data_IF_655554670155
#
_entry.id   IF_655554670155
#
_cell.length_a   1.000
_cell.length_b   1.000
_cell.length_c   1.000
_cell.angle_alpha   90.00
_cell.angle_beta   90.00
_cell.angle_gamma   90.00
#
_symmetry.space_group_name_H-M   'P 1'
#
loop_
_entity.id
_entity.type
_entity.pdbx_description
1 polymer ?
#
# COMPACT_ATOMS: atom_id res chain seq x y z
N UNK A 1 34.84 26.10 11.77
CA UNK A 1 33.71 26.33 10.85
C UNK A 1 33.88 25.24 9.73
N UNK A 2 33.25 24.51 10.09
CA UNK A 2 32.84 23.29 8.80
C UNK A 2 31.41 23.71 7.93
N UNK A 3 31.98 24.03 6.53
CA UNK A 3 30.50 24.11 5.81
C UNK A 3 30.24 22.44 5.20
N UNK A 4 28.77 22.70 5.61
CA UNK A 4 28.34 21.64 4.96
C UNK A 4 28.03 21.29 3.81
N UNK A 5 28.42 20.78 2.85
CA UNK A 5 28.47 20.68 1.20
C UNK A 5 27.25 20.39 0.66
N UNK A 6 26.38 21.04 0.13
CA UNK A 6 25.07 20.67 -0.69
C UNK A 6 25.41 19.24 -1.74
N UNK A 7 23.70 18.29 -1.15
CA UNK A 7 24.42 17.06 -2.22
C UNK A 7 22.54 17.62 -3.19
N UNK A 8 22.77 17.77 -3.77
CA UNK A 8 21.74 18.08 -4.72
C UNK A 8 22.20 16.53 -5.71
N UNK A 9 20.61 16.11 -5.76
CA UNK A 9 20.28 14.95 -6.15
C UNK A 9 20.08 15.45 -8.05
N UNK A 10 21.26 14.75 -9.03
CA UNK A 10 21.23 14.65 -10.48
C UNK A 10 19.72 14.80 -11.04
N UNK A 11 19.28 14.99 -11.47
CA UNK A 11 18.13 14.88 -12.56
C UNK A 11 18.60 13.98 -13.78
N UNK A 12 18.63 12.66 -13.88
CA UNK A 12 18.64 11.61 -14.96
C UNK A 12 17.59 12.25 -15.57
N UNK A 13 17.77 12.97 -17.42
CA UNK A 13 16.96 12.52 -18.22
C UNK A 13 18.09 11.81 -19.42
N UNK A 14 16.80 10.23 -19.41
CA UNK A 14 16.95 9.24 -20.16
C UNK A 14 16.28 9.62 -21.09
N UNK A 15 16.36 10.48 -22.28
CA UNK A 15 15.52 10.50 -23.27
C UNK A 15 15.64 9.09 -24.06
N UNK A 16 14.83 7.89 -24.42
CA UNK A 16 15.60 6.94 -25.01
C UNK A 16 14.03 6.34 -25.49
N UNK A 17 14.10 7.34 -26.83
CA UNK A 17 12.87 7.15 -27.62
C UNK A 17 12.78 5.54 -28.64
N UNK A 18 12.45 4.67 -28.19
CA UNK A 18 12.48 3.41 -28.98
C UNK A 18 10.90 3.05 -29.19
N UNK A 19 10.91 3.66 -30.76
CA UNK A 19 9.15 2.91 -31.30
C UNK A 19 9.33 1.71 -31.28
N UNK A 20 8.97 1.18 -30.99
CA UNK A 20 8.10 -0.30 -31.13
C UNK A 20 6.82 -0.08 -31.73
N UNK A 21 6.22 0.10 -32.96
CA UNK A 21 5.18 -0.04 -32.95
C UNK A 21 4.92 -1.74 -32.87
N UNK A 22 4.10 -2.23 -31.33
CA UNK A 22 3.53 -3.28 -31.23
C UNK A 22 2.46 -2.83 -31.31
N UNK A 23 1.61 -3.50 -32.30
CA UNK A 23 -0.05 -3.28 -32.04
C UNK A 23 -0.24 -3.98 -30.77
N UNK A 24 -1.06 -2.59 -29.74
CA UNK A 24 -1.58 -2.96 -28.20
C UNK A 24 -2.53 -3.55 -28.47
N UNK A 25 -2.60 -4.89 -28.35
CA UNK A 25 -3.70 -5.50 -28.35
C UNK A 25 -4.30 -4.90 -26.73
N UNK A 26 -5.39 -4.48 -26.40
CA UNK A 26 -5.80 -4.20 -25.43
C UNK A 26 -5.94 -4.91 -24.02
N UNK A 27 -4.82 -4.48 -23.15
CA UNK A 27 -5.06 -4.96 -22.29
C UNK A 27 -6.20 -4.90 -21.36
N UNK A 28 -6.95 -5.86 -20.86
CA UNK A 28 -8.06 -6.45 -20.85
C UNK A 28 -8.79 -7.69 -19.49
N UNK A 29 -7.61 -8.44 -19.70
CA UNK A 29 -8.04 -9.71 -19.07
C UNK A 29 -7.12 -10.52 -17.85
N UNK A 30 -5.88 -9.49 -17.16
CA UNK A 30 -5.38 -10.31 -15.99
C UNK A 30 -5.52 -9.55 -14.49
N UNK A 31 -6.17 -10.71 -13.89
CA UNK A 31 -6.64 -11.32 -12.06
C UNK A 31 -5.75 -10.35 -11.68
N UNK A 32 -6.10 -9.43 -10.71
CA UNK A 32 -5.69 -8.73 -9.49
C UNK A 32 -4.49 -9.51 -8.85
N UNK A 33 -4.87 -10.98 -8.55
CA UNK A 33 -4.10 -11.71 -8.14
C UNK A 33 -2.79 -12.23 -9.07
N UNK A 34 -2.92 -12.49 -9.94
CA UNK A 34 -1.88 -12.64 -11.03
C UNK A 34 -0.82 -12.06 -10.82
N UNK A 35 -1.27 -10.25 -11.07
CA UNK A 35 -0.47 -9.36 -11.43
C UNK A 35 -0.11 -9.26 -9.84
N UNK A 36 -0.28 -9.14 -8.84
CA UNK A 36 -0.05 -9.37 -7.29
C UNK A 36 1.30 -10.47 -7.30
N UNK A 37 0.94 -11.84 -7.78
CA UNK A 37 2.37 -12.70 -7.82
C UNK A 37 3.41 -12.09 -8.82
N UNK A 38 3.26 -11.40 -10.47
CA UNK A 38 4.21 -10.34 -10.91
C UNK A 38 4.81 -9.22 -9.94
N UNK A 39 4.44 -8.33 -8.80
CA UNK A 39 4.43 -8.03 -8.20
C UNK A 39 5.86 -8.16 -7.62
N UNK A 40 5.29 -9.21 -7.08
CA UNK A 40 6.10 -9.62 -5.65
C UNK A 40 7.60 -10.69 -5.92
N UNK A 41 7.21 -11.09 -7.33
CA UNK A 41 8.62 -11.80 -7.44
C UNK A 41 9.46 -10.55 -8.07
N UNK A 42 8.78 -9.24 -8.20
CA UNK A 42 9.33 -8.01 -9.13
C UNK A 42 10.15 -7.63 -7.68
N UNK A 43 9.70 -7.34 -6.42
CA UNK A 43 9.83 -6.85 -5.29
C UNK A 43 10.80 -7.87 -4.49
N UNK A 44 11.08 -8.84 -4.86
CA UNK A 44 11.98 -9.97 -4.41
C UNK A 44 12.84 -10.12 -5.27
N UNK A 45 13.29 -9.77 -6.45
CA UNK A 45 14.39 -9.81 -7.21
C UNK A 45 14.97 -7.88 -6.89
N UNK A 46 14.20 -7.02 -6.59
CA UNK A 46 14.85 -6.12 -6.22
C UNK A 46 15.49 -6.14 -4.84
N UNK A 47 14.92 -7.35 -4.18
CA UNK A 47 15.91 -7.06 -2.52
C UNK A 47 15.26 -6.64 -1.23
N UNK A 48 13.63 -6.51 -1.65
CA UNK A 48 12.91 -6.07 -0.89
C UNK A 48 13.44 -7.06 0.68
N UNK A 49 13.21 -6.67 2.07
CA UNK A 49 13.45 -7.34 3.20
C UNK A 49 12.28 -8.38 2.99
N UNK A 50 12.50 -9.53 3.90
CA UNK A 50 11.49 -10.53 3.87
C UNK A 50 10.14 -10.32 4.92
N UNK A 51 10.24 -9.54 5.71
CA UNK A 51 9.47 -8.79 6.57
C UNK A 51 8.48 -7.63 5.65
N UNK A 52 9.15 -6.85 5.02
CA UNK A 52 8.72 -6.20 3.82
C UNK A 52 7.65 -6.54 2.96
N UNK A 53 8.50 -7.96 2.39
CA UNK A 53 7.57 -9.23 1.61
C UNK A 53 6.34 -9.45 1.90
N UNK A 54 6.29 -10.07 2.91
CA UNK A 54 5.03 -10.56 4.01
C UNK A 54 4.20 -9.33 4.64
N UNK A 55 4.52 -8.19 4.64
CA UNK A 55 3.58 -6.82 5.11
C UNK A 55 2.82 -6.58 3.82
N UNK A 56 3.26 -7.03 2.86
CA UNK A 56 2.79 -6.72 1.10
C UNK A 56 1.47 -7.97 0.79
N UNK A 57 1.90 -9.31 1.18
CA UNK A 57 1.27 -10.37 1.16
C UNK A 57 -0.31 -10.16 1.97
N UNK A 58 0.06 -9.70 3.34
CA UNK A 58 -0.56 -9.59 4.38
C UNK A 58 -1.63 -8.30 4.22
N UNK A 59 -1.01 -7.46 3.87
CA UNK A 59 -1.99 -5.99 3.42
C UNK A 59 -3.09 -6.23 1.89
N UNK A 60 -2.64 -7.13 1.09
CA UNK A 60 -2.76 -7.39 -0.21
C UNK A 60 -4.29 -8.19 0.10
N UNK A 61 -3.89 -9.25 0.96
CA UNK A 61 -5.16 -10.16 1.54
C UNK A 61 -6.09 -9.48 2.15
N UNK A 62 -5.94 -8.22 3.03
CA UNK A 62 -6.95 -7.57 3.72
C UNK A 62 -7.67 -7.14 2.44
N UNK A 63 -7.37 -6.13 1.34
CA UNK A 63 -7.48 -5.86 0.49
C UNK A 63 -8.41 -6.68 -0.60
N UNK A 64 -8.10 -7.73 -0.86
CA UNK A 64 -8.84 -8.77 -1.78
C UNK A 64 -9.94 -9.54 -0.92
N UNK A 65 -9.66 -9.62 0.22
CA UNK A 65 -11.23 -10.05 1.47
C UNK A 65 -11.88 -9.16 1.52
N UNK A 66 -11.90 -7.85 1.69
CA UNK A 66 -12.84 -6.82 1.57
C UNK A 66 -13.72 -6.78 -0.03
N UNK A 67 -12.60 -6.65 -0.95
CA UNK A 67 -13.03 -6.61 -2.69
C UNK A 67 -14.06 -8.12 -2.33
N UNK A 68 -13.83 -9.29 -2.00
CA UNK A 68 -14.85 -10.77 -2.21
C UNK A 68 -15.96 -9.93 -1.49
N UNK A 69 -15.95 -9.87 -0.61
CA UNK A 69 -16.76 -9.12 0.43
C UNK A 69 -17.90 -8.41 -0.48
N UNK A 70 -17.64 -7.16 -0.69
CA UNK A 70 -18.18 -6.05 -1.24
C UNK A 70 -18.53 -5.95 -2.70
N UNK A 71 -17.87 -6.06 -3.69
CA UNK A 71 -17.41 -6.59 -5.20
C UNK A 71 -17.06 -7.97 -5.62
N UNK A 72 -17.76 -8.67 -5.20
CA UNK A 72 -17.81 -10.48 -5.19
C UNK A 72 -17.43 -10.58 -6.79
N UNK A 73 -17.72 -10.04 -7.98
CA UNK A 73 -17.52 -9.98 -9.30
C UNK A 73 -16.18 -9.59 -9.73
N UNK A 74 -15.51 -8.66 -9.25
CA UNK A 74 -14.34 -7.92 -9.16
C UNK A 74 -13.07 -8.93 -9.36
N UNK A 75 -12.79 -9.55 -10.31
CA UNK A 75 -11.84 -9.96 -10.22
C UNK A 75 -10.26 -9.89 -11.16
N UNK A 76 -10.73 -8.56 -11.91
CA UNK A 76 -9.49 -8.18 -12.59
C UNK A 76 -9.08 -6.64 -12.17
N UNK A 77 -7.62 -6.40 -12.78
CA UNK A 77 -7.01 -5.16 -11.70
C UNK A 77 -7.12 -3.57 -12.41
N UNK A 78 -8.12 -3.56 -13.87
CA UNK A 78 -8.25 -2.62 -14.42
C UNK A 78 -10.33 -2.02 -13.92
N UNK A 79 -10.77 -3.16 -13.72
CA UNK A 79 -11.93 -2.70 -13.03
C UNK A 79 -12.13 -1.53 -11.15
N UNK A 80 -10.77 -2.14 -10.91
CA UNK A 80 -10.56 -1.47 -9.21
C UNK A 80 -10.26 0.08 -9.87
N UNK A 81 -11.22 0.44 -9.29
CA UNK A 81 -11.41 2.36 -9.63
C UNK A 81 -11.33 2.99 -8.73
N UNK A 82 -10.47 4.33 -8.52
CA UNK A 82 -10.41 5.21 -7.44
C UNK A 82 -11.82 4.97 -6.43
N UNK A 83 -13.02 5.25 -6.53
CA UNK A 83 -13.96 5.04 -5.73
C UNK A 83 -14.04 3.30 -5.39
N UNK A 84 -13.53 2.84 -5.25
CA UNK A 84 -13.69 1.06 -4.84
C UNK A 84 -12.15 1.64 -3.80
N UNK A 85 -11.02 1.91 -3.98
CA UNK A 85 -9.89 2.55 -3.22
C UNK A 85 -10.63 3.25 -2.08
N UNK A 86 -11.66 4.14 -2.31
CA UNK A 86 -12.06 5.26 -1.37
C UNK A 86 -13.05 4.27 -0.37
N UNK A 87 -13.80 3.50 -1.29
CA UNK A 87 -14.70 2.69 -0.47
C UNK A 87 -13.97 1.66 1.00
N UNK A 88 -12.68 1.53 0.36
CA UNK A 88 -11.70 0.22 1.11
C UNK A 88 -11.36 1.22 2.70
N UNK A 89 -10.68 2.64 2.15
CA UNK A 89 -10.71 3.46 3.40
C UNK A 89 -11.69 3.38 4.18
N UNK A 90 -13.14 3.60 3.78
CA UNK A 90 -14.17 4.40 4.17
C UNK A 90 -14.41 3.03 5.20
N UNK A 91 -14.39 1.66 4.86
CA UNK A 91 -14.64 0.33 5.03
C UNK A 91 -13.81 0.31 6.38
N UNK A 92 -12.62 0.70 6.27
CA UNK A 92 -11.34 0.54 7.13
C UNK A 92 -11.22 0.98 8.57
N UNK A 93 -12.00 2.41 7.81
CA UNK A 93 -12.04 3.88 9.06
C UNK A 93 -13.55 3.50 9.70
N UNK A 94 -14.56 3.29 9.07
CA UNK A 94 -15.67 3.13 9.97
C UNK A 94 -16.56 1.62 10.55
N UNK A 95 -15.86 0.98 9.50
CA UNK A 95 -17.22 -0.12 9.57
C UNK A 95 -16.42 -1.44 10.13
N UNK A 96 -15.47 -1.18 9.73
CA UNK A 96 -14.19 -2.96 10.58
C UNK A 96 -13.66 -2.91 12.06
N UNK A 97 -14.79 -4.59 11.88
CA UNK A 97 -14.46 -4.49 13.52
C UNK A 97 -12.77 -4.90 13.57
N UNK A 98 -12.54 -4.44 15.13
CA UNK A 98 -11.07 -4.56 15.80
C UNK A 98 -11.33 -5.67 15.65
N UNK A 99 -9.93 -6.43 15.31
CA UNK A 99 -9.13 -7.74 15.31
C UNK A 99 -10.17 -8.97 14.86
N UNK A 100 -11.18 -8.72 13.93
CA UNK A 100 -12.10 -9.77 13.09
C UNK A 100 -11.34 -10.19 12.36
N UNK A 101 -10.07 -10.09 12.13
CA UNK A 101 -8.78 -10.96 11.38
C UNK A 101 -8.22 -11.68 11.95
N UNK A 102 -8.15 -11.68 13.56
CA UNK A 102 -7.35 -11.63 14.35
C UNK A 102 -8.46 -12.94 15.86
N UNK A 103 -8.36 -14.09 15.48
CA UNK A 103 -9.31 -15.43 16.15
C UNK A 103 -8.84 -15.25 17.35
N UNK A 104 -7.58 -15.41 18.01
CA UNK A 104 -7.26 -15.47 19.55
C UNK A 104 -7.31 -13.78 20.01
N UNK A 105 -7.26 -12.63 19.18
CA UNK A 105 -7.58 -11.57 20.01
C UNK A 105 -8.96 -10.82 20.32
N UNK A 106 -9.40 -11.60 19.08
CA UNK A 106 -10.87 -11.39 18.83
C UNK A 106 -11.74 -11.82 20.49
N UNK A 107 -11.58 -12.87 20.79
CA UNK A 107 -12.18 -13.74 21.50
C UNK A 107 -11.45 -13.31 23.01
N UNK A 108 -10.26 -13.12 22.85
CA UNK A 108 -9.71 -12.35 24.48
C UNK A 108 -10.57 -11.02 24.70
N UNK A 109 -10.27 -9.97 23.76
CA UNK A 109 -10.82 -8.60 23.60
C UNK A 109 -12.02 -8.06 23.75
N UNK A 110 -13.15 -9.05 23.32
CA UNK A 110 -14.60 -8.81 23.00
C UNK A 110 -14.84 -7.45 22.88
N UNK A 111 -14.77 -6.74 21.60
CA UNK A 111 -14.74 -4.83 21.24
C UNK A 111 -15.65 -5.68 20.10
N UNK A 112 -16.67 -4.27 20.12
CA UNK A 112 -17.42 -4.06 19.16
C UNK A 112 -17.04 -2.69 18.69
N UNK A 113 -16.07 -1.81 18.94
CA UNK A 113 -15.07 -0.91 18.53
C UNK A 113 -14.95 -1.10 17.07
N UNK A 114 -15.36 -0.51 15.74
CA UNK A 114 -15.28 -0.23 14.54
C UNK A 114 -14.22 0.76 14.09
N UNK A 115 -13.63 0.76 13.11
CA UNK A 115 -12.72 1.48 12.42
C UNK A 115 -11.15 1.44 13.20
N UNK A 116 -10.11 1.17 12.10
CA UNK A 116 -9.03 1.36 12.83
C UNK A 116 -7.61 2.33 12.69
N UNK A 117 -7.35 2.55 13.34
CA UNK A 117 -6.77 3.78 13.72
C UNK A 117 -6.09 4.11 12.30
N UNK A 118 -6.20 5.42 12.25
CA UNK A 118 -6.16 5.82 11.10
C UNK A 118 -4.15 5.83 10.42
N UNK A 119 -3.06 5.86 11.12
CA UNK A 119 -1.77 4.91 11.30
C UNK A 119 -1.78 3.80 10.40
N UNK A 120 -2.87 2.50 10.86
CA UNK A 120 -3.12 0.87 10.12
C UNK A 120 -3.56 1.61 9.13
N UNK A 121 -4.33 2.32 8.72
CA UNK A 121 -5.06 2.61 7.92
C UNK A 121 -3.92 2.95 6.53
N UNK A 122 -3.30 4.06 6.82
CA UNK A 122 -1.67 4.49 6.04
C UNK A 122 -1.15 3.30 5.90
N UNK A 123 -0.73 2.34 6.53
CA UNK A 123 0.26 1.38 6.30
C UNK A 123 -0.02 0.52 4.73
N UNK A 124 -1.77 0.28 4.88
CA UNK A 124 -2.37 -0.65 4.08
C UNK A 124 -2.55 0.16 2.85
N UNK A 125 -3.09 1.08 2.85
CA UNK A 125 -2.91 2.19 1.84
C UNK A 125 -1.48 2.21 0.92
N UNK A 126 -0.49 2.31 2.06
CA UNK A 126 0.67 2.26 0.75
C UNK A 126 0.98 1.63 0.48
N UNK A 127 0.87 0.29 0.75
CA UNK A 127 1.04 -1.20 0.13
C UNK A 127 0.63 -1.38 -0.95
N UNK A 128 -0.74 -0.95 -0.83
CA UNK A 128 -1.91 -1.08 -2.09
C UNK A 128 -0.99 0.22 -3.08
N UNK A 129 -1.10 1.20 -2.71
CA UNK A 129 -0.41 2.77 -3.23
C UNK A 129 0.79 2.26 -4.40
N UNK A 130 1.65 1.19 -3.38
CA UNK A 130 3.40 0.94 -4.10
C UNK A 130 2.80 -0.56 -5.24
N UNK A 131 1.53 -1.03 -5.40
CA UNK A 131 1.36 -2.28 -6.15
C UNK A 131 0.93 -1.17 -7.16
N UNK A 132 -0.17 -1.16 -6.82
CA UNK A 132 -0.77 -0.04 -8.13
C UNK A 132 -0.08 1.07 -9.31
N UNK A 133 1.39 1.61 -8.48
CA UNK A 133 2.32 2.40 -8.97
C UNK A 133 2.45 1.37 -9.97
N UNK A 134 3.38 0.32 -9.73
CA UNK A 134 4.04 -0.51 -10.14
C UNK A 134 3.47 -1.47 -11.63
N UNK A 135 2.06 -1.45 -11.39
CA UNK A 135 0.91 -1.69 -12.27
C UNK A 135 1.11 -1.07 -13.17
N UNK A 136 0.91 0.09 -13.11
CA UNK A 136 0.66 1.02 -14.40
C UNK A 136 2.43 1.82 -14.48
N UNK A 137 3.58 1.51 -13.75
CA UNK A 137 4.75 1.64 -14.35
C UNK A 137 5.16 0.34 -15.40
N UNK A 138 4.51 -0.64 -15.17
CA UNK A 138 4.65 -1.83 -15.92
C UNK A 138 3.42 -1.89 -17.35
N UNK A 139 2.91 -1.18 -17.14
CA UNK A 139 1.34 -0.74 -18.70
C UNK A 139 0.51 -1.98 -18.06
N UNK A 140 0.58 -2.42 -17.09
CA UNK A 140 -0.58 -3.55 -16.80
C UNK A 140 -1.65 -2.92 -16.26
N UNK A 141 -1.81 -1.81 -16.17
CA UNK A 141 -3.31 -0.90 -15.81
C UNK A 141 -2.96 0.78 -16.59
N UNK A 142 -4.16 1.46 -16.97
CA UNK A 142 -4.10 2.55 -17.97
C UNK A 142 -3.59 3.72 -16.61
N UNK A 143 -4.53 3.48 -15.62
CA UNK A 143 -4.60 4.30 -14.67
C UNK A 143 -4.29 3.84 -13.39
N UNK A 144 -3.63 4.54 -12.43
CA UNK A 144 -3.65 3.91 -10.95
C UNK A 144 -4.67 4.55 -10.02
N UNK A 145 -5.48 4.11 -9.41
CA UNK A 145 -6.84 4.32 -9.04
C UNK A 145 -6.51 4.59 -7.48
N UNK A 146 -5.25 4.23 -7.26
CA UNK A 146 -4.72 4.84 -5.60
C UNK A 146 -4.34 6.28 -5.94
N UNK A 147 -3.98 7.08 -7.30
CA UNK A 147 -2.96 8.31 -7.37
C UNK A 147 -4.07 9.50 -6.11
N UNK A 148 -5.17 9.11 -6.88
CA UNK A 148 -6.49 10.58 -5.92
C UNK A 148 -6.63 10.17 -4.50
N UNK A 149 -6.31 9.02 -4.08
CA UNK A 149 -6.16 9.20 -2.18
C UNK A 149 -5.48 9.68 -1.85
N UNK A 150 -5.78 9.99 -0.62
CA UNK A 150 -4.83 11.11 0.09
C UNK A 150 -4.69 10.00 1.46
N UNK A 151 -3.51 10.27 2.32
CA UNK A 151 -3.22 9.54 3.45
C UNK A 151 -4.42 10.22 4.09
N UNK A 152 -5.09 9.08 5.50
CA UNK A 152 -5.62 9.97 6.59
C UNK A 152 -4.37 10.80 7.45
N UNK A 153 -5.24 11.66 8.28
CA UNK A 153 -4.40 12.77 8.66
C UNK A 153 -3.70 12.05 9.93
N UNK A 154 -2.70 11.74 10.31
CA UNK A 154 -2.47 11.47 11.43
C UNK A 154 -1.27 12.60 12.58
N UNK A 155 -1.71 12.22 14.10
CA UNK A 155 -0.65 12.94 14.90
C UNK A 155 0.51 12.51 14.33
N UNK A 156 1.83 13.23 14.58
CA UNK A 156 3.02 12.99 14.49
C UNK A 156 3.84 12.17 15.91
N UNK A 157 4.29 11.30 16.11
CA UNK A 157 4.05 10.37 16.97
C UNK A 157 6.10 10.93 17.16
N UNK A 158 5.99 12.34 17.89
CA UNK A 158 7.37 12.69 18.15
C UNK A 158 7.74 12.09 19.56
N UNK A 159 8.39 10.98 19.11
CA UNK A 159 9.05 10.20 20.66
C UNK A 159 9.56 11.09 21.39
N UNK A 160 9.67 12.08 22.38
CA UNK A 160 10.92 12.89 23.14
C UNK A 160 11.79 12.46 23.30
N UNK A 161 13.40 12.83 22.90
CA UNK A 161 14.35 12.23 23.38
C UNK A 161 14.13 12.11 24.93
N UNK A 162 14.79 11.02 25.64
CA UNK A 162 15.39 10.97 27.51
C UNK A 162 16.08 12.11 27.72
N UNK A 163 15.82 13.10 28.50
CA UNK A 163 16.65 14.24 28.60
C UNK A 163 17.50 13.51 29.87
N UNK A 164 18.91 14.24 30.15
CA UNK A 164 19.74 14.29 31.20
C UNK A 164 19.47 13.51 32.61
N UNK A 165 18.43 13.98 32.89
CA UNK A 165 17.69 13.29 34.24
C UNK A 165 17.57 11.94 33.93
N UNK A 166 17.04 11.75 32.91
CA UNK A 166 16.70 10.35 32.79
C UNK A 166 17.23 9.28 32.10
N UNK A 167 18.62 9.87 31.84
CA UNK A 167 19.50 9.13 31.23
C UNK A 167 20.49 8.53 32.74
N UNK A 168 20.24 9.39 33.80
CA UNK A 168 21.12 9.57 34.91
C UNK A 168 20.41 8.31 36.17
N UNK A 169 18.93 8.30 35.81
CA UNK A 169 18.51 7.89 36.67
C UNK A 169 18.13 6.25 36.18
N UNK A 170 18.38 5.78 35.03
CA UNK A 170 18.81 4.43 34.68
C UNK A 170 19.13 3.55 35.18
#
# INVERSE_FOLDING_TARGET
MAEQSKRKGRKTVNLRSFQEEETFEPFRDKRLEELFHTFMRAKELEGLRERTLKDHRTNFKYFTGFLKKKYPQMEYAEEILTDTIRDYVYYMSREKKLWDDHTQASVRYKTDKKGLSPTTVNIRLRTLKCFFKFLKGEGHIPENPTARVKLLKTEQDTIAAFSKQQITDL
#
